data_IF_133063364075
#
_entry.id   IF_133063364075
#
_cell.length_a   1.000
_cell.length_b   1.000
_cell.length_c   1.000
_cell.angle_alpha   90.00
_cell.angle_beta   90.00
_cell.angle_gamma   90.00
#
_symmetry.space_group_name_H-M   'P 1'
#
loop_
_entity.id
_entity.type
_entity.pdbx_description
1 polymer ?
#
# COMPACT_ATOMS: atom_id res chain seq x y z
N UNK A 1 -7.06 44.92 48.47
CA UNK A 1 -7.38 44.38 46.67
C UNK A 1 -6.61 43.97 45.60
N UNK A 2 -5.76 44.92 45.85
CA UNK A 2 -4.73 44.89 44.79
C UNK A 2 -3.90 43.50 44.45
N UNK A 3 -3.78 42.56 45.42
CA UNK A 3 -3.46 41.24 45.80
C UNK A 3 -4.44 40.21 44.94
N UNK A 4 -5.48 40.38 45.01
CA UNK A 4 -7.02 39.48 44.04
C UNK A 4 -6.82 40.04 42.69
N UNK A 5 -6.61 40.75 42.36
CA UNK A 5 -6.50 41.28 40.55
C UNK A 5 -5.16 40.66 40.23
N UNK A 6 -4.26 40.87 40.89
CA UNK A 6 -2.67 40.37 39.84
C UNK A 6 -2.87 38.82 39.87
N UNK A 7 -3.43 37.92 41.00
CA UNK A 7 -3.84 36.84 40.70
C UNK A 7 -4.30 36.53 39.82
N UNK A 8 -5.49 37.11 39.66
CA UNK A 8 -6.70 36.92 38.52
C UNK A 8 -6.29 36.75 37.20
N UNK A 9 -5.35 38.11 36.97
CA UNK A 9 -4.82 38.43 35.77
C UNK A 9 -3.72 37.65 35.50
N UNK A 10 -2.99 37.05 36.43
CA UNK A 10 -1.60 35.72 36.34
C UNK A 10 -2.66 34.52 35.75
N UNK A 11 -3.97 34.48 36.66
CA UNK A 11 -4.29 33.07 36.04
C UNK A 11 -4.97 33.58 34.65
N UNK A 12 -5.65 34.63 34.01
CA UNK A 12 -6.28 34.31 32.49
C UNK A 12 -4.77 34.32 31.91
N UNK A 13 -3.63 35.01 31.94
CA UNK A 13 -2.49 35.01 31.23
C UNK A 13 -2.03 33.45 30.95
N UNK A 14 -1.76 32.64 32.31
CA UNK A 14 -1.52 31.05 32.25
C UNK A 14 -2.22 30.26 31.53
N UNK A 15 -3.73 30.58 31.63
CA UNK A 15 -4.66 29.87 30.69
C UNK A 15 -4.71 29.71 29.09
N UNK A 16 -4.25 31.45 28.60
CA UNK A 16 -4.29 31.52 27.47
C UNK A 16 -2.92 31.24 26.58
N UNK A 17 -1.60 30.93 27.28
CA UNK A 17 -0.41 30.27 27.05
C UNK A 17 -0.79 29.00 27.29
N UNK A 18 -1.65 28.36 27.78
CA UNK A 18 -1.72 26.90 28.09
C UNK A 18 -2.63 25.94 26.41
N UNK A 19 -3.26 27.19 25.79
CA UNK A 19 -4.06 27.02 25.12
C UNK A 19 -3.60 26.66 23.41
N UNK A 20 -2.24 26.00 23.04
CA UNK A 20 -1.95 26.19 22.18
C UNK A 20 -1.63 25.11 21.31
N UNK A 21 -1.15 24.02 21.91
CA UNK A 21 0.07 23.11 21.39
C UNK A 21 -1.27 21.86 20.63
N UNK A 22 -1.28 22.11 19.25
CA UNK A 22 -2.00 20.93 18.32
C UNK A 22 -0.72 20.41 17.80
N UNK A 23 -0.36 19.13 18.25
CA UNK A 23 0.40 18.26 17.68
C UNK A 23 -0.49 17.73 16.01
N UNK A 24 0.34 17.98 15.04
CA UNK A 24 -0.26 17.35 13.67
C UNK A 24 0.38 16.22 13.76
N UNK A 25 -0.07 14.98 13.60
CA UNK A 25 0.67 13.78 13.29
C UNK A 25 0.51 13.76 11.58
N UNK A 26 1.73 14.09 10.89
CA UNK A 26 1.71 14.22 8.97
C UNK A 26 1.70 12.02 8.79
N UNK A 27 1.13 11.66 8.11
CA UNK A 27 1.42 10.20 7.35
C UNK A 27 2.61 11.12 6.32
N UNK A 28 3.37 10.66 5.89
CA UNK A 28 4.68 10.68 5.36
C UNK A 28 4.02 10.09 3.63
N UNK A 29 3.34 8.84 4.38
CA UNK A 29 2.82 7.80 3.07
C UNK A 29 1.31 8.19 2.66
N UNK A 30 0.86 8.98 3.04
CA UNK A 30 -0.56 9.04 3.24
C UNK A 30 -0.66 9.08 1.37
N UNK A 31 -0.35 9.41 0.46
CA UNK A 31 -0.37 10.11 -0.36
C UNK A 31 -0.28 8.95 -1.17
N UNK A 32 0.94 8.61 -1.23
CA UNK A 32 1.36 7.23 -1.60
C UNK A 32 0.11 6.01 -1.67
N UNK A 33 -0.39 6.23 -0.85
CA UNK A 33 -1.56 5.20 0.16
C UNK A 33 -3.06 5.60 -0.79
N UNK A 34 -3.65 6.93 -1.16
CA UNK A 34 -4.42 7.10 -1.77
C UNK A 34 -4.34 6.81 -3.40
N UNK A 35 -2.84 7.22 -3.63
CA UNK A 35 -2.40 6.46 -5.06
C UNK A 35 -2.71 5.18 -5.46
N UNK A 36 -1.92 4.13 -4.48
CA UNK A 36 -2.48 2.63 -4.24
C UNK A 36 -3.45 2.39 -4.25
N UNK A 37 -4.74 2.83 -3.61
CA UNK A 37 -6.37 2.75 -3.23
C UNK A 37 -6.77 2.86 -4.92
N UNK A 38 -6.83 4.08 -5.33
CA UNK A 38 -7.44 4.62 -6.70
C UNK A 38 -6.90 3.49 -7.69
N UNK A 39 -5.49 2.97 -8.02
CA UNK A 39 -4.77 2.13 -8.62
C UNK A 39 -5.53 1.00 -8.65
N UNK A 40 -5.95 0.49 -7.02
CA UNK A 40 -6.17 -0.83 -7.24
C UNK A 40 -8.36 -0.82 -7.30
N UNK A 41 -8.28 0.37 -7.57
CA UNK A 41 -10.22 0.33 -7.39
C UNK A 41 -10.50 0.24 -9.20
N UNK A 42 -9.65 0.53 -10.02
CA UNK A 42 -9.54 0.50 -11.19
C UNK A 42 -8.97 -0.37 -12.25
N UNK A 43 -7.98 -1.16 -11.68
CA UNK A 43 -7.29 -2.02 -12.23
C UNK A 43 -7.24 -3.64 -11.41
N UNK A 44 -6.99 -4.31 -12.61
CA UNK A 44 -7.05 -6.07 -11.88
C UNK A 44 -5.55 -5.78 -11.22
N UNK A 45 -6.04 -6.34 -10.31
CA UNK A 45 -4.55 -6.89 -9.07
C UNK A 45 -3.42 -7.84 -9.56
N UNK A 46 -3.77 -8.62 -10.83
CA UNK A 46 -2.69 -9.45 -11.37
C UNK A 46 -2.79 -8.75 -13.42
N UNK A 47 -1.38 -9.30 -13.62
CA UNK A 47 -0.67 -9.09 -14.95
C UNK A 47 -1.76 -10.79 -16.02
N UNK A 48 -1.24 -10.61 -16.82
CA UNK A 48 -1.64 -11.04 -18.17
C UNK A 48 -0.93 -12.64 -18.34
N UNK A 49 -0.16 -13.02 -17.24
CA UNK A 49 -0.23 -14.55 -17.33
C UNK A 49 -0.51 -14.97 -16.20
N UNK A 50 -1.10 -16.43 -16.58
CA UNK A 50 -1.30 -17.10 -15.39
C UNK A 50 -0.52 -18.40 -14.63
N UNK A 51 -0.53 -18.71 -13.49
CA UNK A 51 0.47 -19.53 -13.05
C UNK A 51 0.61 -21.11 -13.50
N UNK A 52 1.25 -21.95 -14.18
CA UNK A 52 1.15 -22.98 -14.97
C UNK A 52 0.51 -23.96 -14.03
N UNK A 53 0.55 -24.02 -12.67
CA UNK A 53 -0.11 -25.33 -11.60
C UNK A 53 -1.29 -24.94 -11.74
N UNK A 54 -1.72 -24.03 -11.81
CA UNK A 54 -3.08 -23.58 -11.34
C UNK A 54 -4.03 -23.12 -12.68
N UNK A 55 -3.40 -22.85 -13.32
CA UNK A 55 -3.88 -21.88 -14.50
C UNK A 55 -4.67 -20.98 -14.75
N UNK A 56 -4.72 -20.18 -13.91
CA UNK A 56 -5.14 -18.95 -13.62
C UNK A 56 -3.56 -17.59 -12.50
N UNK A 57 -4.02 -16.74 -13.08
CA UNK A 57 -3.41 -15.79 -12.09
C UNK A 57 -3.30 -16.18 -10.42
N UNK A 58 -2.11 -16.34 -9.42
CA UNK A 58 -1.59 -16.83 -8.56
C UNK A 58 -1.59 -15.53 -8.10
N UNK A 59 -2.34 -15.34 -6.59
CA UNK A 59 -2.00 -14.06 -5.44
C UNK A 59 -1.02 -15.12 -4.50
N UNK A 60 0.41 -13.95 -4.35
CA UNK A 60 1.06 -14.43 -3.54
C UNK A 60 0.79 -12.81 -2.00
N UNK A 61 0.05 -13.60 -1.28
CA UNK A 61 0.00 -12.66 -0.09
C UNK A 61 1.30 -11.73 0.66
N UNK A 62 1.29 -10.51 0.92
CA UNK A 62 2.53 -10.52 1.62
C UNK A 62 2.37 -9.71 2.67
N UNK A 63 3.07 -9.10 3.43
CA UNK A 63 2.68 -8.40 4.86
C UNK A 63 1.97 -7.09 4.33
N UNK A 64 1.06 -6.17 5.24
CA UNK A 64 0.56 -5.02 4.70
C UNK A 64 1.38 -3.96 4.53
N UNK A 65 2.99 -4.13 5.30
CA UNK A 65 3.62 -3.37 5.36
C UNK A 65 5.03 -3.29 3.94
N UNK A 66 4.36 -3.98 3.31
CA UNK A 66 4.83 -4.29 2.06
C UNK A 66 4.81 -3.23 0.80
N UNK A 67 5.71 -2.49 0.80
CA UNK A 67 5.08 -1.53 -0.63
C UNK A 67 5.30 -1.49 -1.85
N UNK A 68 6.75 -2.34 -1.97
CA UNK A 68 7.53 -2.27 -3.34
C UNK A 68 7.68 -4.11 -3.68
N UNK A 69 7.79 -4.53 -4.93
CA UNK A 69 7.99 -5.55 -5.47
C UNK A 69 8.96 -5.76 -6.71
N UNK A 70 9.87 -6.90 -6.70
CA UNK A 70 10.81 -7.16 -7.10
C UNK A 70 10.98 -7.53 -8.17
N UNK A 71 10.85 -7.28 -9.60
CA UNK A 71 10.86 -8.41 -10.60
C UNK A 71 12.58 -8.13 -11.21
N UNK A 72 12.66 -9.82 -11.19
CA UNK A 72 14.10 -10.19 -11.58
C UNK A 72 13.46 -10.22 -13.36
N UNK A 73 14.82 -10.03 -14.21
CA UNK A 73 14.47 -10.45 -15.31
C UNK A 73 16.40 -11.43 -15.37
N UNK A 74 16.30 -12.80 -16.82
CA UNK A 74 16.85 -12.92 -17.19
C UNK A 74 18.22 -12.30 -18.22
N UNK A 75 17.89 -11.47 -18.92
CA UNK A 75 19.19 -10.11 -19.43
C UNK A 75 19.41 -9.91 -18.62
N UNK A 76 20.74 -8.81 -19.31
CA UNK A 76 21.77 -7.40 -18.08
C UNK A 76 21.04 -6.40 -18.10
N UNK A 77 20.83 -6.16 -16.84
CA UNK A 77 20.52 -4.79 -16.27
C UNK A 77 18.81 -4.42 -15.91
N UNK A 78 18.06 -5.45 -16.24
CA UNK A 78 16.84 -5.60 -15.77
C UNK A 78 15.86 -5.51 -15.37
N UNK A 79 16.35 -5.74 -13.55
CA UNK A 79 15.74 -5.65 -12.54
C UNK A 79 15.01 -4.63 -12.49
N UNK A 80 13.74 -4.99 -11.98
CA UNK A 80 13.05 -3.16 -11.81
C UNK A 80 11.89 -3.36 -10.68
N UNK A 81 12.47 -2.54 -9.90
CA UNK A 81 11.33 -2.46 -8.52
C UNK A 81 9.79 -1.49 -9.14
N UNK A 82 8.56 -2.63 -8.54
CA UNK A 82 7.37 -1.76 -8.76
C UNK A 82 6.40 -1.84 -7.58
N UNK A 83 5.58 -0.94 -7.33
CA UNK A 83 5.02 -0.42 -5.86
C UNK A 83 3.68 -1.88 -6.15
N UNK A 84 3.51 -1.95 -5.03
CA UNK A 84 1.94 -3.22 -4.57
C UNK A 84 0.90 -2.49 -4.61
N UNK A 85 0.19 -2.34 -5.59
CA UNK A 85 -0.91 -1.58 -5.21
C UNK A 85 -2.12 -2.25 -4.57
N UNK A 86 -2.51 -3.38 -4.63
CA UNK A 86 -3.45 -3.68 -4.76
C UNK A 86 -3.17 -4.29 -3.23
N UNK A 87 -4.70 -4.43 -1.86
CA UNK A 87 -4.30 -4.66 -0.67
C UNK A 87 -6.06 -5.27 -0.32
N UNK A 88 -5.82 -6.16 0.02
CA UNK A 88 -7.17 -7.11 0.82
C UNK A 88 -7.61 -6.33 2.18
N UNK A 89 -9.18 -6.32 2.17
CA UNK A 89 -9.52 -5.50 3.72
C UNK A 89 -9.82 -7.04 4.45
N UNK A 90 -9.88 -6.46 5.29
CA UNK A 90 -10.00 -7.68 6.62
C UNK A 90 -10.91 -8.87 6.66
N UNK A 91 -12.11 -8.75 5.93
CA UNK A 91 -13.02 -9.42 5.32
C UNK A 91 -12.74 -10.43 3.99
N UNK A 92 -11.86 -9.79 3.28
CA UNK A 92 -11.67 -10.48 2.30
C UNK A 92 -10.68 -11.84 2.56
N UNK A 93 -10.80 -12.99 2.38
CA UNK A 93 -10.15 -14.37 2.61
C UNK A 93 -8.67 -14.67 1.60
N UNK A 94 -9.33 -13.89 0.03
CA UNK A 94 -8.80 -13.79 -1.07
C UNK A 94 -8.86 -12.88 -2.06
N UNK A 95 -8.41 -12.63 -3.17
CA UNK A 95 -7.77 -11.98 -4.32
C UNK A 95 -9.28 -12.28 -4.89
N UNK A 96 -10.35 -11.19 -5.21
CA UNK A 96 -11.08 -11.80 -6.42
C UNK A 96 -11.02 -12.40 -7.43
N UNK A 97 -11.71 -13.28 -7.94
CA UNK A 97 -11.21 -14.08 -9.19
C UNK A 97 -10.91 -13.55 -10.48
N UNK A 98 -9.68 -13.89 -10.90
CA UNK A 98 -9.30 -13.55 -12.22
C UNK A 98 -9.76 -13.45 -13.35
N UNK A 99 -10.73 -12.99 -13.89
CA UNK A 99 -11.51 -13.08 -14.72
C UNK A 99 -10.96 -12.35 -16.64
N UNK A 100 -11.06 -13.57 -17.17
CA UNK A 100 -10.18 -13.07 -18.70
C UNK A 100 -9.19 -14.48 -19.57
N UNK A 101 -8.93 -14.00 -20.64
CA UNK A 101 -8.14 -14.76 -20.95
C UNK A 101 -6.52 -14.15 -20.76
N UNK A 102 -5.56 -15.49 -19.73
CA UNK A 102 -4.14 -15.43 -19.50
C UNK A 102 -3.44 -16.36 -20.31
N UNK A 103 -2.24 -15.50 -20.56
CA UNK A 103 -0.78 -15.94 -21.47
C UNK A 103 -0.27 -17.37 -20.10
N UNK A 104 -0.06 -18.12 -21.14
CA UNK A 104 0.69 -19.09 -20.40
C UNK A 104 2.29 -18.57 -20.02
N UNK A 105 3.33 -18.70 -19.39
CA UNK A 105 4.68 -18.68 -19.72
C UNK A 105 5.34 -19.10 -20.19
N UNK A 106 6.11 -18.06 -21.38
CA UNK A 106 6.58 -18.24 -22.48
C UNK A 106 7.81 -19.61 -22.09
N UNK A 107 8.16 -20.05 -23.64
CA UNK A 107 9.46 -21.34 -23.34
C UNK A 107 10.29 -20.42 -22.99
N UNK A 108 10.93 -19.27 -23.26
CA UNK A 108 11.89 -18.40 -22.89
C UNK A 108 11.61 -17.09 -22.08
N UNK A 109 10.92 -17.09 -20.89
CA UNK A 109 11.01 -15.94 -19.53
C UNK A 109 11.86 -14.86 -19.80
N UNK A 110 11.74 -13.65 -20.22
CA UNK A 110 12.29 -12.78 -19.82
C UNK A 110 12.39 -12.04 -18.31
N UNK A 111 11.13 -12.40 -17.28
CA UNK A 111 11.15 -11.60 -16.53
C UNK A 111 10.23 -12.70 -15.49
N UNK A 112 10.34 -12.38 -14.48
CA UNK A 112 9.47 -13.55 -13.27
C UNK A 112 7.84 -12.96 -13.28
N UNK A 113 7.85 -11.82 -13.58
CA UNK A 113 6.24 -11.42 -14.15
C UNK A 113 5.52 -12.28 -15.60
N UNK A 114 6.16 -13.09 -16.14
CA UNK A 114 6.01 -14.29 -17.00
C UNK A 114 5.14 -15.38 -16.17
N UNK A 115 5.64 -15.97 -14.87
CA UNK A 115 4.99 -17.43 -14.37
C UNK A 115 3.94 -17.23 -13.74
N UNK A 116 3.65 -15.23 -14.10
CA UNK A 116 1.53 -15.55 -13.47
C UNK A 116 1.34 -15.55 -11.99
N UNK A 117 2.51 -15.16 -10.92
CA UNK A 117 2.47 -15.11 -9.86
C UNK A 117 2.46 -13.31 -8.92
N UNK A 118 1.55 -12.82 -8.57
CA UNK A 118 1.61 -11.34 -8.65
C UNK A 118 1.19 -11.06 -7.00
N UNK A 119 1.98 -10.33 -6.48
CA UNK A 119 2.00 -9.53 -5.05
C UNK A 119 1.03 -8.83 -4.73
N UNK A 120 0.08 -9.43 -4.05
CA UNK A 120 -0.80 -8.66 -3.13
C UNK A 120 -0.72 -8.41 -1.76
N UNK A 121 -1.09 -7.34 -1.34
CA UNK A 121 -1.02 -6.61 0.53
C UNK A 121 -2.05 -7.44 1.06
N UNK A 122 -2.02 -8.21 2.20
CA UNK A 122 -2.80 -8.88 3.02
C UNK A 122 -3.17 -7.57 4.25
N UNK A 123 -4.53 -8.33 4.60
CA UNK A 123 -5.76 -7.13 5.63
C UNK A 123 -4.22 -6.72 6.94
N UNK A 124 -4.74 -5.66 7.26
CA UNK A 124 -4.59 -5.18 8.69
C UNK A 124 -4.90 -6.25 9.77
#
# INVERSE_FOLDING_TARGET
MIHRIILAVGLVTASIAASQTTASAGDPYGMAQVWSYNFSMNRPWHGNYYNQMHGQPLALIVPPTAHMRQTYSWGVGQNLMYPIHHQFGRSANSPGTARGRFYGTPRWPSHTDQFGTYYVRGPW
#
